data_IF_447769343034
#
_entry.id   IF_447769343034
#
_cell.length_a   1.000
_cell.length_b   1.000
_cell.length_c   1.000
_cell.angle_alpha   90.00
_cell.angle_beta   90.00
_cell.angle_gamma   90.00
#
_symmetry.space_group_name_H-M   'P 1'
#
loop_
_entity.id
_entity.type
_entity.pdbx_description
1 polymer ?
#
# COMPACT_ATOMS: atom_id res chain seq x y z
N UNK A 1 14.26 -26.88 -9.87
CA UNK A 1 13.60 -25.69 -10.12
C UNK A 1 12.22 -25.69 -9.48
N UNK A 2 11.44 -25.67 -8.31
CA UNK A 2 9.73 -24.97 -8.24
C UNK A 2 9.12 -24.52 -9.26
N UNK A 3 8.05 -24.76 -10.03
CA UNK A 3 7.15 -23.87 -10.41
C UNK A 3 6.57 -22.78 -9.99
N UNK A 4 6.77 -21.88 -11.02
CA UNK A 4 6.64 -20.64 -9.85
C UNK A 4 5.24 -20.08 -9.19
N UNK A 5 5.00 -19.84 -8.44
CA UNK A 5 3.74 -19.27 -7.32
C UNK A 5 2.54 -18.92 -8.45
N UNK A 6 1.80 -19.28 -8.39
CA UNK A 6 0.35 -19.09 -9.02
C UNK A 6 -0.32 -17.08 -8.78
N UNK A 7 -0.42 -16.10 -8.95
CA UNK A 7 -0.81 -14.82 -8.30
C UNK A 7 -1.68 -14.23 -9.14
N UNK A 8 -2.93 -13.55 -8.20
CA UNK A 8 -3.66 -13.09 -8.31
C UNK A 8 -3.42 -11.66 -8.46
N UNK A 9 -3.33 -10.44 -9.19
CA UNK A 9 -3.02 -8.80 -9.14
C UNK A 9 -4.60 -8.24 -8.86
N UNK A 10 -4.44 -7.32 -7.40
CA UNK A 10 -5.51 -7.05 -6.93
C UNK A 10 -5.22 -5.58 -7.38
N UNK A 11 -6.24 -4.72 -7.67
CA UNK A 11 -6.28 -3.07 -8.33
C UNK A 11 -7.46 -2.56 -7.70
N UNK A 12 -7.32 -1.83 -6.69
CA UNK A 12 -8.26 -1.01 -6.44
C UNK A 12 -8.77 0.90 -7.51
N UNK A 13 -9.90 0.53 -7.70
CA UNK A 13 -9.84 2.21 -8.40
C UNK A 13 -10.73 3.03 -8.32
N UNK A 14 -10.90 4.17 -8.64
CA UNK A 14 -11.87 4.69 -8.11
C UNK A 14 -11.83 6.57 -8.80
N UNK A 15 -12.28 6.67 -10.11
CA UNK A 15 -12.51 7.49 -10.75
C UNK A 15 -10.96 7.97 -11.63
N UNK A 16 -10.46 7.01 -11.83
CA UNK A 16 -9.33 6.87 -12.64
C UNK A 16 -9.08 6.15 -13.84
N UNK A 17 -9.95 5.86 -14.64
CA UNK A 17 -10.02 5.36 -16.07
C UNK A 17 -8.05 4.95 -16.67
N UNK A 18 -7.90 5.95 -16.97
CA UNK A 18 -7.17 6.55 -17.90
C UNK A 18 -5.52 6.02 -17.01
N UNK A 19 -5.47 5.96 -15.73
CA UNK A 19 -4.43 5.50 -14.63
C UNK A 19 -4.30 4.20 -15.04
N UNK A 20 -5.78 3.58 -14.69
CA UNK A 20 -5.93 2.17 -14.45
C UNK A 20 -5.39 1.45 -15.45
N UNK A 21 -5.72 2.06 -16.99
CA UNK A 21 -5.80 1.81 -18.43
C UNK A 21 -3.91 1.42 -18.14
N UNK A 22 -3.37 2.32 -17.89
CA UNK A 22 -1.73 2.11 -17.73
C UNK A 22 -1.03 1.10 -17.14
N UNK A 23 -1.94 0.98 -15.75
CA UNK A 23 -1.27 -0.10 -14.76
C UNK A 23 -1.89 -1.57 -15.56
N UNK A 24 -2.85 -1.55 -16.40
CA UNK A 24 -3.18 -3.19 -16.56
C UNK A 24 -2.22 -3.21 -18.18
N UNK A 25 -1.68 -1.77 -19.07
CA UNK A 25 -1.25 -2.29 -19.74
C UNK A 25 0.29 -2.58 -19.42
N UNK A 26 0.82 -2.34 -18.31
CA UNK A 26 1.98 -2.56 -17.77
C UNK A 26 2.17 -3.87 -17.29
N UNK A 27 1.22 -4.81 -16.59
CA UNK A 27 1.06 -6.13 -16.46
C UNK A 27 0.64 -6.96 -18.08
N UNK A 28 0.38 -6.23 -18.36
CA UNK A 28 0.05 -6.92 -20.37
C UNK A 28 1.67 -7.31 -20.75
N UNK A 29 2.49 -5.97 -20.75
CA UNK A 29 3.48 -6.26 -21.07
C UNK A 29 4.65 -6.89 -20.33
N UNK A 30 4.60 -7.16 -19.11
CA UNK A 30 5.30 -8.05 -18.24
C UNK A 30 6.10 -9.44 -19.18
N UNK A 31 7.18 -9.42 -18.31
CA UNK A 31 8.02 -10.41 -18.48
C UNK A 31 7.32 -11.78 -18.02
N UNK A 32 6.40 -11.52 -17.42
CA UNK A 32 5.11 -12.54 -16.59
C UNK A 32 3.77 -11.76 -16.54
N UNK A 33 2.88 -12.59 -16.97
CA UNK A 33 1.51 -12.04 -17.21
C UNK A 33 0.67 -12.53 -15.75
N UNK A 34 -0.01 -11.90 -15.35
CA UNK A 34 -0.72 -12.36 -13.81
C UNK A 34 -1.28 -13.41 -14.18
N UNK A 35 -1.54 -14.78 -13.60
CA UNK A 35 -2.90 -15.61 -13.44
C UNK A 35 -3.91 -15.78 -13.33
N UNK A 36 -4.65 -14.04 -12.70
CA UNK A 36 -5.89 -13.50 -12.63
C UNK A 36 -5.20 -11.84 -12.48
N UNK A 37 -6.36 -10.77 -12.58
CA UNK A 37 -6.13 -9.98 -12.12
C UNK A 37 -7.68 -9.69 -11.81
N UNK A 38 -7.92 -9.01 -10.29
CA UNK A 38 -8.87 -8.61 -9.65
C UNK A 38 -8.95 -7.06 -9.71
N UNK A 39 -9.97 -6.49 -10.15
CA UNK A 39 -10.18 -5.30 -10.31
C UNK A 39 -11.79 -4.60 -9.23
N UNK A 40 -11.47 -4.34 -8.30
CA UNK A 40 -12.59 -3.76 -7.46
C UNK A 40 -13.05 -2.27 -7.61
N UNK A 41 -13.65 -1.86 -8.47
CA UNK A 41 -14.10 -0.51 -8.92
C UNK A 41 -15.08 0.34 -7.89
N UNK A 42 -14.97 1.52 -7.33
CA UNK A 42 -15.50 2.44 -6.73
C UNK A 42 -16.56 3.72 -7.62
N UNK A 43 -15.78 3.85 -8.29
CA UNK A 43 -16.27 4.85 -9.84
C UNK A 43 -17.56 4.95 -9.77
N UNK A 44 -18.10 6.09 -9.64
CA UNK A 44 -19.61 6.41 -10.17
C UNK A 44 -19.75 6.30 -11.66
N UNK A 45 -18.92 6.45 -12.65
CA UNK A 45 -18.79 6.32 -14.20
C UNK A 45 -18.87 4.57 -14.76
N UNK A 46 -18.89 4.29 -15.83
CA UNK A 46 -18.67 3.29 -16.67
C UNK A 46 -16.98 3.00 -17.12
N UNK A 47 -16.48 3.72 -17.30
CA UNK A 47 -15.01 3.97 -18.11
C UNK A 47 -14.11 2.95 -17.50
N UNK A 48 -13.97 3.07 -16.25
CA UNK A 48 -13.37 1.89 -15.93
C UNK A 48 -13.61 0.20 -15.80
N UNK A 49 -14.82 0.33 -16.13
CA UNK A 49 -15.36 -1.17 -16.79
C UNK A 49 -15.15 -1.12 -18.20
N UNK A 50 -15.16 -0.13 -18.77
CA UNK A 50 -14.72 -0.28 -20.66
C UNK A 50 -13.51 -0.53 -20.76
N UNK A 51 -12.53 -0.03 -19.61
CA UNK A 51 -11.05 0.05 -19.36
C UNK A 51 -10.55 -1.67 -19.37
N UNK A 52 -11.36 -1.96 -18.35
CA UNK A 52 -11.11 -3.68 -17.79
C UNK A 52 -11.68 -4.91 -18.75
N UNK A 53 -12.77 -4.61 -19.66
CA UNK A 53 -13.26 -5.31 -21.10
C UNK A 53 -12.15 -5.46 -21.70
N UNK A 54 -11.57 -3.83 -22.28
CA UNK A 54 -10.33 -4.23 -23.48
C UNK A 54 -9.61 -5.04 -22.96
N UNK A 55 -9.04 -4.83 -21.58
CA UNK A 55 -7.66 -5.90 -21.42
C UNK A 55 -7.97 -6.87 -21.33
N UNK A 56 -9.24 -7.52 -20.90
CA UNK A 56 -9.78 -9.06 -20.96
C UNK A 56 -9.97 -9.38 -22.31
N UNK A 57 -10.22 -8.89 -23.54
CA UNK A 57 -10.25 -9.28 -24.82
C UNK A 57 -8.79 -9.26 -25.45
N UNK A 58 -7.71 -8.32 -24.30
CA UNK A 58 -6.56 -8.10 -24.89
C UNK A 58 -5.92 -9.60 -23.91
N UNK A 59 -6.58 -10.66 -23.60
CA UNK A 59 -6.27 -12.37 -23.34
C UNK A 59 -5.74 -11.78 -21.63
N UNK A 60 -6.01 -10.87 -21.06
CA UNK A 60 -5.78 -11.10 -19.43
C UNK A 60 -6.70 -11.63 -19.17
N UNK A 61 -6.60 -12.14 -17.80
CA UNK A 61 -7.65 -13.32 -16.87
C UNK A 61 -7.92 -12.18 -16.14
N UNK A 62 -9.23 -11.48 -15.98
CA UNK A 62 -10.05 -10.57 -15.20
C UNK A 62 -11.14 -10.96 -14.67
N UNK A 63 -11.14 -10.48 -13.66
CA UNK A 63 -12.50 -9.95 -12.53
C UNK A 63 -12.51 -8.64 -12.13
N UNK A 64 -14.23 -8.45 -12.61
CA UNK A 64 -14.40 -7.15 -12.00
C UNK A 64 -15.52 -6.67 -11.06
N UNK A 65 -15.46 -6.21 -10.18
CA UNK A 65 -15.86 -5.70 -9.38
C UNK A 65 -16.52 -4.89 -8.86
N UNK A 66 -17.65 -4.34 -8.62
CA UNK A 66 -18.00 -2.89 -8.59
C UNK A 66 -18.57 -2.69 -7.41
N UNK A 67 -18.64 -1.79 -6.66
CA UNK A 67 -18.98 -1.77 -5.43
C UNK A 67 -19.33 0.16 -4.86
N UNK A 68 -20.15 0.03 -4.16
CA UNK A 68 -19.98 1.45 -3.37
C UNK A 68 -18.97 2.30 -2.92
N UNK A 69 -18.18 3.57 -3.02
CA UNK A 69 -17.64 4.01 -2.26
C UNK A 69 -17.14 3.89 -0.97
N UNK A 70 -16.27 2.89 -0.58
CA UNK A 70 -16.68 2.86 1.08
C UNK A 70 -14.91 2.92 1.37
N UNK A 71 -14.09 2.90 0.65
CA UNK A 71 -12.73 3.67 0.77
C UNK A 71 -11.85 2.18 0.54
N UNK A 72 -10.39 2.81 0.52
CA UNK A 72 -9.77 1.53 0.12
C UNK A 72 -9.62 0.00 0.54
N UNK A 73 -9.66 0.44 2.05
CA UNK A 73 -9.20 -0.88 2.51
C UNK A 73 -10.15 -1.89 2.47
N UNK A 74 -11.94 -1.63 2.34
CA UNK A 74 -13.01 -1.95 1.49
C UNK A 74 -12.85 -2.75 0.34
N UNK A 75 -12.09 -1.79 -0.38
CA UNK A 75 -12.13 -2.70 -2.34
C UNK A 75 -10.76 -3.49 -1.62
N UNK A 76 -9.86 -3.32 -1.22
CA UNK A 76 -9.29 -4.26 -1.01
C UNK A 76 -9.15 -5.38 -0.10
N UNK A 77 -10.24 -5.82 0.28
CA UNK A 77 -10.82 -7.07 1.13
C UNK A 77 -11.32 -7.49 0.35
N UNK A 78 -12.27 -6.92 -0.42
CA UNK A 78 -13.45 -7.18 -1.96
C UNK A 78 -12.24 -7.88 -2.40
N UNK A 79 -11.44 -7.68 -3.04
CA UNK A 79 -10.08 -8.07 -3.94
C UNK A 79 -9.67 -9.47 -3.43
N UNK A 80 -9.31 -9.53 -2.11
CA UNK A 80 -8.83 -10.34 -1.62
C UNK A 80 -9.76 -11.75 -1.33
N UNK A 81 -10.62 -11.35 -1.35
CA UNK A 81 -11.98 -12.49 -1.27
C UNK A 81 -11.75 -13.17 -2.40
N UNK A 82 -12.24 -12.20 -3.84
CA UNK A 82 -12.52 -12.58 -4.69
C UNK A 82 -11.11 -13.59 -5.58
N UNK A 83 -10.01 -13.19 -4.69
CA UNK A 83 -8.57 -13.51 -5.26
C UNK A 83 -8.44 -15.50 -5.26
N UNK A 84 -8.31 -15.89 -6.41
CA UNK A 84 -8.12 -17.57 -6.40
C UNK A 84 -6.95 -17.68 -6.46
N UNK A 85 -6.27 -17.37 -6.40
CA UNK A 85 -4.64 -18.01 -6.34
C UNK A 85 -3.66 -17.88 -4.71
N UNK A 86 -3.05 -18.64 -4.78
CA UNK A 86 -2.40 -18.62 -3.20
C UNK A 86 -1.97 -17.17 -2.82
N UNK A 87 -1.37 -16.21 -3.60
CA UNK A 87 -0.38 -15.18 -3.65
C UNK A 87 -1.62 -14.21 -3.95
N UNK A 88 -1.71 -13.14 -3.75
CA UNK A 88 -2.00 -11.90 -4.01
C UNK A 88 -1.29 -10.47 -3.79
N UNK A 89 -1.08 -10.31 -4.81
CA UNK A 89 -0.13 -8.68 -5.22
C UNK A 89 -1.10 -7.50 -5.24
N UNK A 90 -0.74 -6.45 -4.58
CA UNK A 90 -1.24 -5.51 -4.49
C UNK A 90 -0.32 -4.22 -5.55
N UNK A 91 -1.26 -3.89 -6.35
CA UNK A 91 -0.62 -2.53 -6.84
C UNK A 91 -2.12 -1.27 -7.48
N UNK A 92 -1.25 -0.25 -7.10
CA UNK A 92 -2.20 0.58 -7.32
C UNK A 92 -2.84 1.19 -8.78
N UNK A 93 -3.90 1.88 -8.52
CA UNK A 93 -4.24 2.25 -10.65
C UNK A 93 -3.26 3.12 -10.95
N UNK A 94 -2.64 4.06 -10.22
CA UNK A 94 -1.79 4.88 -10.45
C UNK A 94 -0.76 4.57 -10.42
N UNK A 95 -0.23 3.14 -10.66
CA UNK A 95 1.17 2.64 -10.91
C UNK A 95 1.41 1.58 -12.08
N UNK A 96 2.79 2.00 -12.24
CA UNK A 96 3.22 1.42 -13.70
C UNK A 96 4.22 0.07 -13.39
N UNK A 97 4.14 -1.53 -13.09
CA UNK A 97 5.09 -2.05 -12.54
C UNK A 97 6.41 -2.28 -13.74
N UNK A 98 7.64 -2.71 -13.16
CA UNK A 98 8.56 -2.71 -13.98
C UNK A 98 8.71 -4.50 -14.43
N UNK A 99 8.82 -4.22 -16.19
CA UNK A 99 8.43 -5.74 -16.75
C UNK A 99 8.50 -6.94 -15.89
N UNK A 100 9.55 -6.72 -14.75
CA UNK A 100 10.13 -8.20 -14.25
C UNK A 100 9.31 -8.12 -12.90
N UNK A 101 9.04 -7.13 -12.79
CA UNK A 101 8.21 -7.35 -11.08
C UNK A 101 7.75 -8.86 -10.65
N UNK A 102 6.32 -8.97 -11.66
CA UNK A 102 5.69 -10.00 -11.09
C UNK A 102 6.61 -11.54 -10.85
N UNK A 103 7.25 -11.52 -11.92
CA UNK A 103 8.27 -12.48 -12.23
C UNK A 103 9.33 -12.76 -11.07
N UNK A 104 9.98 -11.65 -10.31
CA UNK A 104 10.78 -11.60 -9.08
C UNK A 104 9.27 -11.76 -8.06
N UNK A 105 8.41 -11.28 -7.99
CA UNK A 105 7.97 -11.88 -6.90
C UNK A 105 7.02 -13.21 -6.62
N UNK A 106 6.78 -13.77 -7.75
CA UNK A 106 7.01 -15.18 -8.30
C UNK A 106 8.16 -16.08 -7.84
N UNK A 107 8.99 -15.56 -8.18
CA UNK A 107 9.85 -16.50 -7.93
C UNK A 107 10.58 -16.30 -6.48
N UNK A 108 10.54 -15.02 -5.67
CA UNK A 108 10.59 -15.22 -4.54
C UNK A 108 9.77 -16.11 -3.24
N UNK A 109 8.75 -15.84 -4.06
CA UNK A 109 7.54 -16.86 -3.19
C UNK A 109 7.63 -18.37 -3.44
N UNK A 110 7.73 -18.50 -4.19
CA UNK A 110 8.27 -20.01 -5.02
C UNK A 110 9.55 -20.39 -4.29
N UNK A 111 10.28 -19.68 -4.16
CA UNK A 111 11.77 -20.26 -3.48
C UNK A 111 11.34 -20.00 -2.03
N UNK A 112 11.13 -19.37 -1.05
CA UNK A 112 10.53 -19.19 0.57
C UNK A 112 9.79 -19.36 0.64
N UNK A 113 8.67 -20.41 1.01
CA UNK A 113 7.63 -21.13 1.65
C UNK A 113 7.66 -20.61 2.83
N UNK A 114 8.32 -20.33 3.34
CA UNK A 114 8.39 -19.66 4.78
C UNK A 114 7.98 -18.12 4.78
N UNK A 115 8.28 -17.46 3.30
CA UNK A 115 7.98 -16.35 3.69
C UNK A 115 6.50 -15.95 3.47
N UNK A 116 5.90 -14.87 3.88
CA UNK A 116 4.07 -14.57 3.82
C UNK A 116 3.85 -13.59 2.62
N UNK A 117 5.07 -12.64 3.15
CA UNK A 117 4.93 -11.61 1.61
C UNK A 117 6.42 -11.09 1.28
N UNK A 118 6.42 -10.38 0.66
CA UNK A 118 7.33 -9.68 -0.19
C UNK A 118 6.79 -8.40 -0.90
N UNK A 119 7.28 -6.98 -0.18
CA UNK A 119 7.23 -5.84 -0.85
C UNK A 119 8.61 -5.32 -1.58
N UNK A 120 8.43 -4.08 -2.16
CA UNK A 120 9.67 -3.74 -2.94
C UNK A 120 9.73 -2.39 -3.45
N UNK A 121 10.49 -2.11 -4.33
CA UNK A 121 11.06 -0.72 -4.62
C UNK A 121 9.84 0.56 -5.06
N UNK A 122 10.24 1.51 -4.67
CA UNK A 122 8.75 2.61 -5.30
C UNK A 122 9.23 3.24 -5.71
N UNK A 123 9.81 3.76 -7.42
CA UNK A 123 10.20 4.89 -7.83
C UNK A 123 9.29 5.76 -8.17
N UNK A 124 10.00 7.00 -8.60
CA UNK A 124 8.86 8.25 -9.29
C UNK A 124 9.22 7.63 -10.98
N UNK A 125 7.76 7.30 -11.38
CA UNK A 125 7.31 7.89 -12.39
C UNK A 125 7.33 9.17 -13.15
N UNK A 126 8.71 9.02 -14.33
CA UNK A 126 8.56 10.08 -15.23
C UNK A 126 10.53 10.67 -14.83
N UNK A 127 10.24 11.30 -15.72
CA UNK A 127 12.15 12.37 -15.27
C UNK A 127 11.27 13.61 -14.47
N UNK A 128 12.34 13.77 -13.43
CA UNK A 128 12.06 15.23 -12.62
C UNK A 128 11.78 16.26 -13.19
N UNK A 129 10.37 16.72 -12.87
CA UNK A 129 9.79 17.74 -13.58
C UNK A 129 10.00 18.95 -12.36
N UNK A 130 10.87 20.26 -12.09
CA UNK A 130 11.19 21.02 -11.30
C UNK A 130 10.37 21.18 -10.44
N UNK A 131 9.02 20.66 -10.47
CA UNK A 131 7.88 21.27 -9.67
C UNK A 131 6.66 19.97 -9.10
N UNK A 132 7.60 18.78 -9.01
CA UNK A 132 6.80 17.39 -8.94
C UNK A 132 7.37 16.52 -7.81
N UNK A 133 6.96 15.77 -6.68
CA UNK A 133 7.43 14.98 -5.97
C UNK A 133 6.98 14.15 -5.72
N UNK A 134 7.69 13.04 -5.67
CA UNK A 134 7.56 11.53 -5.24
C UNK A 134 6.60 11.53 -4.73
N UNK A 135 5.72 10.26 -4.70
CA UNK A 135 4.46 9.81 -4.05
C UNK A 135 5.38 7.86 -3.29
N UNK A 136 4.90 7.86 -2.22
CA UNK A 136 5.35 6.64 -1.13
C UNK A 136 6.65 6.16 -1.74
N UNK A 137 7.55 6.43 -2.32
CA UNK A 137 9.28 5.94 -2.78
C UNK A 137 9.60 5.26 -1.72
N UNK A 138 10.35 3.99 -2.17
CA UNK A 138 10.81 3.15 -1.44
C UNK A 138 11.91 2.81 -1.94
N UNK A 139 13.31 3.72 -1.92
CA UNK A 139 14.27 3.69 -3.14
C UNK A 139 15.55 2.87 -2.61
N UNK A 140 15.56 1.91 -1.46
CA UNK A 140 16.89 1.29 -0.86
C UNK A 140 16.81 -0.01 -2.17
N UNK A 141 18.56 -0.10 -2.20
CA UNK A 141 18.58 -1.57 -2.94
C UNK A 141 19.10 -2.16 -2.38
N UNK A 142 18.67 -2.51 -0.58
CA UNK A 142 19.23 -3.34 0.08
C UNK A 142 18.04 -4.08 0.51
N UNK A 143 18.25 -5.49 0.14
CA UNK A 143 17.67 -6.36 0.42
C UNK A 143 17.10 -6.65 1.82
N UNK A 144 16.42 -6.70 2.29
CA UNK A 144 15.90 -7.06 4.02
C UNK A 144 14.59 -7.70 4.25
N UNK A 145 14.78 -8.55 5.20
CA UNK A 145 13.90 -9.25 5.90
C UNK A 145 13.13 -8.87 7.25
N UNK A 146 11.81 -9.10 7.14
CA UNK A 146 11.12 -8.42 8.14
C UNK A 146 10.08 -9.90 9.21
N UNK A 147 10.65 -9.52 10.50
CA UNK A 147 9.58 -10.33 11.34
C UNK A 147 9.43 -10.22 12.72
N UNK A 148 8.27 -10.16 13.30
CA UNK A 148 8.57 -9.93 14.68
C UNK A 148 8.15 -8.36 14.48
N UNK A 149 9.18 -8.09 15.53
CA UNK A 149 8.98 -6.43 15.77
C UNK A 149 9.70 -5.58 15.10
N UNK A 150 8.73 -4.97 14.06
CA UNK A 150 9.62 -4.04 12.79
C UNK A 150 8.71 -2.93 13.00
N UNK A 151 9.09 -1.68 12.51
CA UNK A 151 8.54 -0.41 12.10
C UNK A 151 7.47 -0.28 11.06
N UNK A 152 6.62 -0.45 10.43
CA UNK A 152 5.58 -0.16 9.25
C UNK A 152 5.92 0.57 8.70
N UNK A 153 6.62 1.19 8.83
CA UNK A 153 7.28 2.56 7.58
C UNK A 153 8.34 1.90 7.04
N UNK A 154 9.37 0.73 7.44
CA UNK A 154 10.05 0.23 6.69
C UNK A 154 9.64 -0.96 5.87
N UNK A 155 8.91 -1.80 6.25
CA UNK A 155 8.64 -2.71 5.36
C UNK A 155 7.97 -2.59 4.14
N UNK A 156 7.53 -1.65 3.54
CA UNK A 156 7.08 -1.74 2.21
C UNK A 156 6.55 -0.56 1.94
N UNK A 157 5.56 -0.40 0.60
CA UNK A 157 4.47 0.96 0.43
C UNK A 157 3.21 -0.18 -0.07
N UNK A 158 1.99 0.83 0.31
CA UNK A 158 0.88 -0.16 0.35
C UNK A 158 0.48 -0.35 -1.53
N UNK A 159 1.43 0.36 -2.07
CA UNK A 159 1.30 0.28 -3.77
C UNK A 159 1.90 -0.91 -4.23
N UNK A 160 2.97 -1.55 -3.89
CA UNK A 160 3.96 -2.18 -4.14
C UNK A 160 4.40 -3.35 -2.93
N UNK A 161 3.34 -4.71 -3.14
CA UNK A 161 3.09 -5.64 -2.09
C UNK A 161 2.48 -7.09 -2.70
N UNK A 162 3.07 -8.17 -2.13
CA UNK A 162 2.08 -9.43 -2.36
C UNK A 162 2.34 -10.54 -0.86
N UNK A 163 1.18 -10.79 -1.13
CA UNK A 163 0.88 -11.57 0.76
C UNK A 163 0.19 -12.93 0.81
N UNK A 164 0.69 -13.84 1.11
CA UNK A 164 -0.48 -15.52 1.07
C UNK A 164 -1.60 -15.24 2.00
N UNK A 165 -2.26 -15.34 1.23
CA UNK A 165 -3.72 -15.28 1.31
C UNK A 165 -4.08 -16.20 2.40
N UNK A 166 -3.63 -16.94 3.03
CA UNK A 166 -3.84 -17.66 3.99
C UNK A 166 -3.26 -16.42 5.28
N UNK A 167 -2.41 -15.51 4.84
CA UNK A 167 -1.48 -14.46 5.80
C UNK A 167 -2.91 -13.65 6.10
N UNK A 168 -3.50 -13.24 4.60
CA UNK A 168 -4.19 -12.09 4.88
C UNK A 168 -5.92 -12.59 5.48
N UNK A 169 -5.67 -13.66 5.71
CA UNK A 169 -7.29 -14.70 6.04
C UNK A 169 -6.97 -14.23 8.21
N UNK A 170 -5.48 -14.88 8.03
CA UNK A 170 -4.87 -15.03 9.93
C UNK A 170 -5.15 -13.53 10.43
N UNK A 171 -5.31 -12.80 9.44
CA UNK A 171 -5.57 -10.95 10.43
C UNK A 171 -6.65 -10.79 10.13
N UNK A 172 -7.36 -11.48 9.31
CA UNK A 172 -8.86 -10.53 8.95
C UNK A 172 -8.73 -9.46 7.61
N UNK A 173 -7.92 -9.35 7.05
CA UNK A 173 -7.65 -8.44 5.41
C UNK A 173 -7.08 -7.29 6.46
N UNK A 174 -7.77 -5.95 5.56
CA UNK A 174 -7.35 -4.47 5.80
C UNK A 174 -9.26 -4.54 7.09
N UNK A 175 -8.17 -2.98 7.99
CA UNK A 175 -8.91 -2.28 8.53
C UNK A 175 -9.56 -1.15 7.62
N UNK A 176 -11.13 -1.51 7.48
CA UNK A 176 -11.69 -0.58 6.84
C UNK A 176 -12.10 0.60 7.64
N UNK A 177 -11.55 0.72 9.08
CA UNK A 177 -11.75 2.56 9.43
C UNK A 177 -10.88 2.56 9.16
N UNK A 178 -9.78 2.57 8.45
CA UNK A 178 -8.63 3.07 8.03
C UNK A 178 -8.22 3.09 6.38
N UNK A 179 -7.50 4.06 5.88
CA UNK A 179 -6.98 4.76 4.14
C UNK A 179 -7.44 5.43 3.99
N UNK A 180 -7.30 5.63 2.80
CA UNK A 180 -8.47 7.13 1.55
C UNK A 180 -9.72 6.16 1.56
N UNK A 181 -10.45 7.20 1.66
CA UNK A 181 -12.01 7.05 1.73
C UNK A 181 -12.81 6.58 3.34
N UNK A 182 -11.97 6.23 4.16
CA UNK A 182 -12.17 6.51 5.55
C UNK A 182 -12.54 7.38 6.77
N UNK A 183 -12.81 7.21 7.40
CA UNK A 183 -12.81 8.40 8.40
C UNK A 183 -11.67 8.81 8.80
N UNK A 184 -10.26 7.99 8.78
CA UNK A 184 -8.93 8.43 9.35
C UNK A 184 -8.27 8.81 7.77
N UNK A 185 -8.78 8.69 6.48
CA UNK A 185 -8.02 9.17 5.54
C UNK A 185 -7.09 8.23 5.30
N UNK A 186 -5.80 7.62 5.85
CA UNK A 186 -4.67 6.87 6.03
C UNK A 186 -4.58 6.05 6.92
N UNK A 187 -3.35 4.94 6.82
CA UNK A 187 -2.67 4.26 7.91
C UNK A 187 -3.33 2.48 7.66
N UNK A 188 -4.15 2.41 6.23
CA UNK A 188 -4.24 1.03 5.93
C UNK A 188 -3.10 -0.18 5.83
N UNK A 189 -2.21 0.32 5.01
CA UNK A 189 -1.17 0.02 5.01
C UNK A 189 0.05 -0.46 5.88
N UNK A 190 0.13 0.46 6.87
CA UNK A 190 0.94 0.68 7.74
C UNK A 190 0.42 -0.55 8.98
N UNK A 191 -1.03 -0.22 8.96
CA UNK A 191 -1.83 -1.37 9.91
C UNK A 191 -1.48 -2.63 9.17
N UNK A 192 -1.69 -2.76 8.18
CA UNK A 192 -1.99 -4.59 7.42
C UNK A 192 -0.23 -5.30 8.00
N UNK A 193 0.88 -4.24 7.57
CA UNK A 193 2.36 -4.84 7.50
C UNK A 193 2.12 -5.00 9.16
N UNK A 194 2.08 -3.81 10.44
CA UNK A 194 2.19 -3.81 11.64
C UNK A 194 1.54 -5.32 12.08
N UNK A 195 -0.24 -5.55 11.71
CA UNK A 195 -0.98 -6.80 11.99
C UNK A 195 -0.24 -8.54 11.00
N UNK A 196 0.52 -8.01 10.32
CA UNK A 196 0.67 -9.67 9.30
C UNK A 196 2.04 -9.54 10.55
N UNK A 197 3.13 -8.43 10.82
CA UNK A 197 3.89 -9.47 11.71
C UNK A 197 3.51 -9.51 13.12
N UNK A 198 2.66 -8.93 13.43
CA UNK A 198 2.25 -9.40 14.75
C UNK A 198 1.61 -11.05 14.50
N UNK A 199 0.99 -11.04 13.72
CA UNK A 199 0.64 -12.55 13.39
C UNK A 199 1.58 -13.42 13.14
N UNK A 200 3.06 -13.08 12.92
CA UNK A 200 4.12 -14.46 13.07
C UNK A 200 4.44 -14.35 11.44
N UNK A 201 3.92 -13.27 10.58
CA UNK A 201 4.44 -13.21 9.35
C UNK A 201 6.12 -12.72 9.21
N UNK A 202 6.32 -13.82 7.93
CA UNK A 202 7.66 -13.03 7.54
C UNK A 202 7.69 -12.45 6.07
N UNK A 203 8.03 -11.33 5.82
CA UNK A 203 8.15 -10.26 4.79
C UNK A 203 9.65 -9.91 4.17
N UNK A 204 9.77 -10.32 2.86
CA UNK A 204 11.06 -9.91 2.45
C UNK A 204 10.89 -8.62 1.69
N UNK A 205 11.32 -7.68 2.04
CA UNK A 205 11.83 -6.40 1.00
C UNK A 205 12.44 -7.19 0.00
N UNK A 206 12.45 -6.92 -1.42
CA UNK A 206 12.78 -7.35 -2.59
C UNK A 206 13.14 -5.99 -3.40
N UNK A 207 14.47 -5.77 -3.42
CA UNK A 207 14.65 -4.47 -4.34
C UNK A 207 14.37 -4.60 -5.75
N UNK A 208 14.53 -5.77 -6.33
CA UNK A 208 13.96 -5.73 -7.49
C UNK A 208 12.72 -6.22 -8.30
N UNK A 209 11.74 -6.09 -7.12
CA UNK A 209 10.31 -5.91 -7.35
C UNK A 209 10.15 -4.54 -7.39
N UNK A 210 10.40 -3.59 -8.25
CA UNK A 210 10.37 -2.15 -8.77
C UNK A 210 8.60 -2.03 -9.52
N UNK A 211 7.87 -1.20 -8.24
CA UNK A 211 6.96 -0.22 -9.17
C UNK A 211 7.30 1.03 -9.79
N UNK A 212 6.83 2.04 -10.57
CA UNK A 212 6.77 3.27 -10.91
C UNK A 212 5.37 3.65 -10.23
N UNK A 213 5.07 4.91 -9.85
CA UNK A 213 4.09 5.58 -8.83
C UNK A 213 4.13 7.11 -9.59
N UNK A 214 3.05 7.04 -9.74
CA UNK A 214 2.74 8.85 -10.83
C UNK A 214 3.58 9.76 -9.52
N UNK A 215 3.95 10.75 -9.75
CA UNK A 215 3.86 11.96 -9.19
C UNK A 215 2.93 13.29 -8.62
N UNK A 216 3.72 13.55 -8.08
CA UNK A 216 2.29 14.62 -7.26
C UNK A 216 2.84 16.00 -7.12
N UNK A 217 2.06 16.79 -7.72
CA UNK A 217 2.27 18.59 -7.42
C UNK A 217 2.39 18.82 -5.63
N UNK A 218 2.81 19.69 -5.69
CA UNK A 218 3.07 20.24 -4.13
C UNK A 218 2.12 20.70 -3.55
N UNK A 219 0.98 20.58 -3.95
CA UNK A 219 -0.18 21.26 -3.22
C UNK A 219 -0.94 19.55 -2.79
N UNK A 220 -1.08 18.76 -3.80
CA UNK A 220 -1.65 17.52 -3.54
C UNK A 220 -0.72 16.78 -2.45
N UNK A 221 0.76 16.68 -2.53
CA UNK A 221 1.46 16.42 -1.31
C UNK A 221 1.32 16.73 -0.22
N UNK A 222 0.73 18.45 0.18
CA UNK A 222 0.65 19.15 0.90
C UNK A 222 -0.89 18.90 1.78
N UNK A 223 -1.87 18.70 0.82
CA UNK A 223 -3.16 18.09 1.51
C UNK A 223 -3.10 16.58 2.02
N UNK A 224 -1.91 15.60 1.44
CA UNK A 224 -1.81 14.26 2.03
C UNK A 224 -1.23 14.26 3.05
N UNK A 225 -0.25 15.00 3.37
CA UNK A 225 0.79 15.42 4.55
C UNK A 225 -0.40 14.88 6.02
N UNK A 226 -1.23 15.67 6.29
CA UNK A 226 -2.35 15.28 7.03
C UNK A 226 -3.34 14.06 7.63
N UNK A 227 -3.68 13.46 6.13
CA UNK A 227 -3.81 12.35 6.14
C UNK A 227 -3.20 10.92 6.76
N UNK A 228 -1.59 11.56 6.20
CA UNK A 228 -0.58 10.00 6.86
C UNK A 228 -0.60 10.17 8.55
N UNK A 229 -0.28 11.26 8.69
CA UNK A 229 -0.25 11.51 10.61
C UNK A 229 -1.68 10.66 11.05
N UNK A 230 -2.74 11.42 10.96
CA UNK A 230 -3.82 11.14 11.05
C UNK A 230 -4.38 9.49 11.14
N UNK A 231 -3.59 9.18 10.02
CA UNK A 231 -4.12 7.54 9.80
C UNK A 231 -2.87 6.43 10.68
N UNK A 232 -1.60 6.96 10.57
CA UNK A 232 -0.70 6.40 11.50
C UNK A 232 -1.12 6.76 13.05
N UNK A 233 -1.79 7.70 13.53
CA UNK A 233 -2.06 7.72 14.64
C UNK A 233 -3.69 7.24 15.07
N UNK A 234 -4.31 7.01 14.01
CA UNK A 234 -5.16 5.93 14.44
C UNK A 234 -5.22 4.68 14.78
N UNK A 235 -4.43 3.94 13.86
CA UNK A 235 -4.14 2.81 14.08
C UNK A 235 -3.01 2.25 14.84
N UNK A 236 -2.29 3.68 15.68
CA UNK A 236 -1.46 3.47 16.89
C UNK A 236 -2.82 3.16 17.87
N UNK A 237 -3.49 3.69 17.99
CA UNK A 237 -4.68 3.76 19.00
C UNK A 237 -5.73 3.14 18.74
N UNK A 238 -6.08 2.40 17.54
CA UNK A 238 -6.63 1.06 17.30
C UNK A 238 -5.80 -0.35 18.03
N UNK A 239 -4.46 -0.24 17.60
CA UNK A 239 -3.46 -1.47 17.95
C UNK A 239 -3.22 -1.24 20.15
N UNK A 240 -3.22 -0.28 20.09
CA UNK A 240 -3.65 -0.19 22.00
C UNK A 240 -4.53 -0.71 22.27
N UNK A 241 -5.79 0.02 21.85
CA UNK A 241 -6.69 -0.65 22.43
C UNK A 241 -7.03 -1.83 22.40
N UNK A 242 -6.77 -2.98 21.73
CA UNK A 242 -6.41 -4.35 20.78
C UNK A 242 -5.68 -5.03 21.67
N UNK A 243 -4.81 -4.40 22.84
CA UNK A 243 -3.84 -4.64 23.76
C UNK A 243 -2.42 -4.81 22.85
N UNK A 244 -2.19 -4.40 21.41
CA UNK A 244 -1.22 -4.26 21.79
C UNK A 244 -0.11 -3.76 21.96
N UNK A 245 1.00 -4.94 22.76
CA UNK A 245 2.34 -3.82 23.77
C UNK A 245 3.38 -3.08 23.11
N UNK A 246 3.12 -3.29 21.70
CA UNK A 246 4.20 -2.61 20.72
C UNK A 246 3.78 -1.03 20.08
N UNK A 247 2.17 -0.84 20.63
CA UNK A 247 1.52 0.20 20.13
C UNK A 247 2.38 1.83 20.44
N UNK A 248 2.60 1.89 21.47
CA UNK A 248 3.62 2.42 22.41
C UNK A 248 4.99 2.92 21.94
N UNK A 249 5.83 1.67 21.53
CA UNK A 249 7.29 1.88 20.64
C UNK A 249 6.77 2.43 19.28
N UNK A 250 6.46 1.75 18.33
CA UNK A 250 5.71 2.29 17.37
C UNK A 250 5.34 4.21 17.39
N UNK A 251 4.79 4.37 18.04
CA UNK A 251 4.29 5.74 18.71
C UNK A 251 5.38 6.35 18.64
N UNK A 252 6.12 6.51 19.66
CA UNK A 252 7.57 6.90 20.15
C UNK A 252 8.54 6.85 18.99
N UNK A 253 8.79 5.97 17.89
CA UNK A 253 9.72 5.56 16.63
C UNK A 253 9.06 6.41 15.63
N UNK A 254 7.63 6.85 15.50
CA UNK A 254 7.13 7.57 14.83
C UNK A 254 7.59 9.32 14.65
N UNK A 255 6.84 9.40 16.45
CA UNK A 255 7.39 10.70 16.71
C UNK A 255 8.77 11.24 16.78
N UNK A 256 10.19 10.04 16.84
CA UNK A 256 11.34 10.37 16.78
C UNK A 256 11.89 10.74 15.07
N UNK A 257 11.01 9.98 14.03
CA UNK A 257 11.19 10.27 12.58
C UNK A 257 10.75 11.50 11.96
N UNK A 258 9.80 12.02 12.98
CA UNK A 258 9.23 13.38 12.50
C UNK A 258 10.36 14.40 13.08
N UNK A 259 10.75 14.20 14.26
CA UNK A 259 11.64 15.20 14.71
C UNK A 259 12.59 15.37 14.23
N UNK A 260 12.88 14.04 13.43
CA UNK A 260 14.51 14.06 12.81
C UNK A 260 14.41 14.70 11.55
N UNK A 261 13.31 14.20 10.87
CA UNK A 261 12.84 14.96 9.51
C UNK A 261 12.92 16.25 9.57
N UNK A 262 12.24 17.20 10.84
CA UNK A 262 12.04 18.55 11.09
C UNK A 262 13.55 19.02 11.05
N UNK A 263 14.01 18.63 11.88
CA UNK A 263 15.57 19.24 12.17
C UNK A 263 16.15 19.39 11.16
N UNK A 264 16.36 18.02 10.18
CA UNK A 264 17.07 17.51 8.62
C UNK A 264 16.30 18.98 7.49
N UNK A 265 15.14 19.40 7.71
CA UNK A 265 14.34 20.20 6.92
C UNK A 265 15.13 21.81 7.79
N UNK A 266 15.08 21.98 8.80
CA UNK A 266 15.37 23.13 9.67
C UNK A 266 16.54 23.58 9.14
N UNK A 267 17.70 22.53 9.04
CA UNK A 267 19.34 22.60 8.66
C UNK A 267 19.51 23.07 7.22
N UNK A 268 18.33 22.44 6.34
CA UNK A 268 18.37 23.21 4.84
C UNK A 268 17.75 24.27 4.74
N UNK A 269 16.96 24.58 5.94
CA UNK A 269 16.47 26.16 5.14
C UNK A 269 15.06 26.07 4.85
N UNK A 270 14.68 24.63 4.84
CA UNK A 270 13.31 24.70 3.96
C UNK A 270 11.87 24.57 4.94
N UNK A 271 11.64 25.67 5.11
CA UNK A 271 10.51 25.66 6.28
C UNK A 271 9.51 25.38 5.92
N UNK A 272 9.05 24.88 4.29
CA UNK A 272 8.20 24.02 3.86
C UNK A 272 7.54 22.56 4.44
N UNK A 273 9.08 22.36 4.55
CA UNK A 273 8.84 20.96 5.13
C UNK A 273 9.03 20.66 6.72
N UNK A 274 9.67 21.89 7.05
CA UNK A 274 9.08 22.11 8.92
C UNK A 274 7.83 22.01 8.50
N UNK A 275 7.69 22.88 8.11
CA UNK A 275 5.73 22.93 8.34
C UNK A 275 4.89 21.48 8.17
N UNK A 276 5.19 20.84 6.84
CA UNK A 276 5.05 19.61 6.42
C UNK A 276 5.02 18.67 8.08
N UNK A 277 6.06 18.97 8.40
CA UNK A 277 6.70 17.76 9.39
C UNK A 277 5.49 17.85 10.63
N UNK A 278 5.59 19.64 10.98
CA UNK A 278 4.46 19.91 12.41
C UNK A 278 3.38 19.31 11.91
N UNK A 279 3.00 19.50 10.72
CA UNK A 279 1.49 19.67 10.65
C UNK A 279 0.61 18.15 10.57
N UNK A 280 2.18 17.04 10.44
CA UNK A 280 2.59 15.69 10.40
C UNK A 280 2.15 15.00 12.13
N UNK A 281 2.85 16.40 12.69
CA UNK A 281 2.87 15.39 14.25
C UNK A 281 1.54 15.69 14.86
N UNK A 282 0.97 16.94 14.65
CA UNK A 282 -0.73 17.17 14.71
C UNK A 282 -1.56 16.79 14.70
N UNK A 283 -1.63 16.05 13.34
CA UNK A 283 -2.51 15.34 12.57
C UNK A 283 -1.97 13.95 13.08
N UNK A 284 -1.03 13.62 13.66
CA UNK A 284 -0.95 12.08 14.39
C UNK A 284 -1.84 12.50 16.32
N UNK A 285 -1.39 13.34 16.65
CA UNK A 285 -2.32 13.24 17.75
C UNK A 285 -4.08 13.61 17.61
N UNK A 286 -4.18 14.22 16.30
CA UNK A 286 -6.06 14.15 16.10
C UNK A 286 -6.13 12.91 15.77
N UNK A 287 -5.11 11.87 14.96
CA UNK A 287 -5.52 10.17 14.92
C UNK A 287 -5.52 9.53 15.85
N UNK A 288 -4.69 9.52 16.92
CA UNK A 288 -4.97 9.16 18.43
C UNK A 288 -6.40 9.24 19.05
N UNK A 289 -6.83 10.58 19.06
CA UNK A 289 -8.04 11.13 19.34
C UNK A 289 -8.86 9.96 18.40
N UNK A 290 -9.13 10.37 17.16
CA UNK A 290 -10.09 9.94 16.43
C UNK A 290 -10.05 8.17 16.34
N UNK A 291 -8.77 7.42 16.55
CA UNK A 291 -8.66 5.76 16.74
C UNK A 291 -9.47 5.80 17.71
N UNK A 292 -9.04 6.22 18.81
CA UNK A 292 -9.82 5.86 19.96
C UNK A 292 -11.37 6.16 20.51
N UNK A 293 -12.31 6.82 19.26
CA UNK A 293 -13.25 7.00 19.42
C UNK A 293 -13.97 6.07 18.30
N UNK A 294 -13.05 5.57 17.50
CA UNK A 294 -13.83 4.78 16.36
C UNK A 294 -14.44 3.01 17.22
N UNK A 295 -13.78 3.01 18.07
CA UNK A 295 -14.90 1.94 18.78
C UNK A 295 -14.31 0.18 18.34
N UNK A 296 -14.89 -0.43 19.15
CA UNK A 296 -15.02 -2.18 18.26
C UNK A 296 -15.47 -2.29 17.15
N UNK A 297 -16.22 -0.99 16.36
CA UNK A 297 -16.68 -1.05 14.79
C UNK A 297 -16.32 -2.36 14.36
N UNK A 298 -17.05 -3.26 13.02
CA UNK A 298 -16.45 -4.21 12.49
C UNK A 298 -15.52 -3.90 12.07
N UNK A 299 -14.01 -4.63 12.01
CA UNK A 299 -12.98 -4.41 10.94
C UNK A 299 -13.47 -4.17 9.56
#
# INVERSE_FOLDING_TARGET
>A
MRSPTAITVAISTLNRPAALGRCLESLAAGARRPDEVVVVDQSEGQESSQVVARWHEAGLTMHYERQEARGLGAAQNVAFARARHPVVAVLDDDCVAEASWLHVVASRMAERIDLDGVTGRVLPLDAVGARTFPVSSRISTDRREFSGRALPWEIGSGNNFAVRRDALTRIGGCDERLGPGSPTQGGVDMDLFHRLLRGGSRILYEPDAIVYHERQSREERRARRPMYGRGMGAAIALWHREGDRDSGYVLREWARLRLRQMRLAATRRDWADVRDEVTMLLSTVQGLSQGWKLGNGTR
#
